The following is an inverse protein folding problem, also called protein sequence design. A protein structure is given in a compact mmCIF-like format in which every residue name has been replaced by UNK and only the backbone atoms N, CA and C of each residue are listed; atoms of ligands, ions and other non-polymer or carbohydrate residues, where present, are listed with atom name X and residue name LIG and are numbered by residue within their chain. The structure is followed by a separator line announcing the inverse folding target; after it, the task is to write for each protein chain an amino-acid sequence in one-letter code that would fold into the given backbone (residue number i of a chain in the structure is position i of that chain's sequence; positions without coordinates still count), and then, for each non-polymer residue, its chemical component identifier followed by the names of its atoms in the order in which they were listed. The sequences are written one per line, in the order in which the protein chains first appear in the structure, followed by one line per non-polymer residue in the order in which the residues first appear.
data_IF_910720636606
#
_entry.id   IF_910720636606
#
_cell.length_a   1.000
_cell.length_b   1.000
_cell.length_c   1.000
_cell.angle_alpha   90.00
_cell.angle_beta   90.00
_cell.angle_gamma   90.00
#
_symmetry.space_group_name_H-M   'P 1'
#
loop_
_entity.id
_entity.type
_entity.pdbx_description
1 polymer ?
#
# COMPACT_ATOMS: atom_id res chain seq x y z
N UNK A 1 -3.10 6.21 -18.23
CA UNK A 1 -1.86 5.84 -17.65
C UNK A 1 -1.76 5.74 -16.19
N UNK A 2 -2.42 6.60 -15.07
CA UNK A 2 -2.28 6.11 -14.02
C UNK A 2 -3.49 5.27 -13.20
N UNK A 3 -4.64 4.85 -14.35
CA UNK A 3 -5.62 3.51 -14.01
C UNK A 3 -4.70 2.30 -13.68
N UNK A 4 -3.51 1.93 -15.20
CA UNK A 4 -2.91 0.93 -15.63
C UNK A 4 -1.66 0.84 -14.30
N UNK A 5 -0.99 2.18 -14.05
CA UNK A 5 0.02 2.09 -12.65
C UNK A 5 -0.73 1.74 -11.25
N UNK A 6 -1.95 1.89 -10.87
CA UNK A 6 -2.40 1.96 -9.91
C UNK A 6 -2.74 0.05 -9.62
N UNK A 7 -3.43 -0.39 -10.57
CA UNK A 7 -3.86 -2.01 -11.10
C UNK A 7 -2.55 -2.40 -10.82
N UNK A 8 -1.00 -1.77 -11.59
CA UNK A 8 0.05 -2.88 -11.42
C UNK A 8 0.36 -2.82 -10.08
N UNK A 9 0.27 -1.69 -9.09
CA UNK A 9 0.69 -1.94 -8.08
C UNK A 9 -0.10 -2.32 -7.10
N UNK A 10 -1.51 -2.35 -7.21
CA UNK A 10 -2.04 -3.27 -6.52
C UNK A 10 -1.85 -5.00 -6.69
N UNK A 11 -1.12 -5.16 -7.89
CA UNK A 11 -0.77 -6.63 -8.19
C UNK A 11 0.27 -7.19 -7.90
N UNK A 12 0.98 -6.14 -8.20
CA UNK A 12 2.83 -6.22 -6.94
C UNK A 12 2.57 -6.45 -5.85
N UNK A 13 1.39 -5.51 -5.14
CA UNK A 13 2.09 -5.81 -3.81
C UNK A 13 1.17 -7.17 -2.91
N UNK A 14 -0.17 -7.77 -4.12
CA UNK A 14 -0.08 -9.08 -3.96
C UNK A 14 0.87 -9.90 -4.00
N UNK A 15 1.52 -9.65 -5.12
CA UNK A 15 2.56 -10.89 -5.56
C UNK A 15 4.06 -10.85 -4.65
N UNK A 16 4.20 -9.41 -4.25
CA UNK A 16 5.26 -9.20 -3.47
C UNK A 16 5.01 -10.20 -2.02
N UNK A 17 4.35 -10.08 -1.38
CA UNK A 17 3.45 -10.72 -0.45
C UNK A 17 3.20 -12.05 -0.60
N UNK A 18 2.93 -12.93 -1.47
CA UNK A 18 2.96 -14.26 -2.23
C UNK A 18 4.47 -14.91 -1.82
N UNK A 19 4.97 -13.68 -2.91
CA UNK A 19 6.52 -14.12 -3.54
C UNK A 19 7.08 -14.28 -1.43
N UNK A 20 7.11 -13.23 -1.21
CA UNK A 20 7.77 -13.21 0.48
C UNK A 20 7.40 -14.58 1.16
N UNK A 21 6.27 -14.99 1.45
CA UNK A 21 5.66 -16.47 2.05
C UNK A 21 6.97 -17.05 1.31
N UNK A 22 6.46 -17.28 -0.09
CA UNK A 22 7.37 -18.91 -0.29
C UNK A 22 8.87 -18.51 -0.47
N UNK A 23 9.40 -17.29 -0.28
CA UNK A 23 10.45 -16.63 -0.13
C UNK A 23 11.21 -17.34 1.92
N UNK A 24 10.10 -17.10 2.05
CA UNK A 24 10.18 -17.52 3.62
C UNK A 24 10.22 -19.22 3.85
N UNK A 25 9.12 -19.86 3.40
CA UNK A 25 9.14 -21.50 3.27
C UNK A 25 10.57 -22.12 2.87
N UNK A 26 10.29 -21.33 1.64
CA UNK A 26 11.83 -22.22 1.03
C UNK A 26 13.13 -22.07 2.02
N UNK A 27 13.57 -20.62 1.91
CA UNK A 27 15.03 -20.18 3.38
C UNK A 27 14.78 -21.05 4.08
N UNK A 28 13.54 -21.15 4.90
CA UNK A 28 13.58 -21.83 6.11
C UNK A 28 13.61 -23.38 6.31
N UNK A 29 13.90 -24.51 5.25
CA UNK A 29 14.56 -25.13 5.32
C UNK A 29 16.06 -25.32 5.58
N UNK A 30 16.63 -23.83 4.74
CA UNK A 30 17.92 -24.05 5.36
C UNK A 30 18.63 -23.63 6.60
N UNK A 31 17.73 -22.56 6.81
CA UNK A 31 17.83 -20.91 7.93
C UNK A 31 16.38 -21.15 8.99
N UNK A 32 15.99 -21.97 9.19
CA UNK A 32 14.73 -21.85 10.25
C UNK A 32 14.83 -20.90 11.68
N UNK A 33 15.84 -20.26 11.77
CA UNK A 33 15.78 -19.60 13.51
C UNK A 33 15.79 -18.15 12.52
N UNK A 34 15.99 -17.46 11.54
CA UNK A 34 15.87 -16.32 10.95
C UNK A 34 14.47 -15.91 10.74
N UNK A 35 13.54 -17.27 10.64
CA UNK A 35 12.10 -16.99 10.92
C UNK A 35 11.83 -16.42 12.15
N UNK A 36 11.74 -16.69 13.14
CA UNK A 36 11.42 -16.54 14.47
C UNK A 36 11.76 -14.67 14.94
N UNK A 37 13.46 -14.80 14.15
CA UNK A 37 14.18 -13.26 14.26
C UNK A 37 13.38 -12.14 13.46
N UNK A 38 13.28 -12.43 12.12
CA UNK A 38 12.74 -11.16 10.85
C UNK A 38 11.48 -11.37 11.02
N UNK A 39 10.38 -10.72 11.54
CA UNK A 39 9.43 -10.84 11.45
C UNK A 39 8.42 -10.39 10.09
N UNK A 40 9.36 -9.16 9.79
CA UNK A 40 9.04 -8.69 8.65
C UNK A 40 9.53 -9.21 7.25
N UNK A 41 8.79 -9.52 6.77
CA UNK A 41 8.82 -10.25 5.13
C UNK A 41 9.85 -9.56 4.05
N UNK A 42 9.53 -8.19 4.22
CA UNK A 42 10.80 -7.43 3.41
C UNK A 42 12.01 -7.25 3.55
N UNK A 43 12.36 -6.98 4.81
CA UNK A 43 13.31 -7.47 5.24
C UNK A 43 14.02 -9.12 5.65
N UNK A 44 13.11 -9.94 5.38
CA UNK A 44 14.05 -11.28 5.74
C UNK A 44 14.33 -11.34 4.26
N UNK A 45 13.47 -11.09 3.28
CA UNK A 45 13.80 -11.38 1.82
C UNK A 45 15.22 -10.56 1.68
N UNK A 46 15.70 -9.35 2.21
CA UNK A 46 16.72 -8.60 1.61
C UNK A 46 18.28 -9.41 3.00
N UNK A 47 17.43 -9.74 3.73
CA UNK A 47 18.87 -10.98 4.61
C UNK A 47 19.23 -12.27 3.85
N UNK A 48 17.99 -12.70 3.63
CA UNK A 48 18.19 -13.92 2.62
C UNK A 48 18.89 -13.99 1.51
N UNK A 49 18.63 -12.70 0.76
CA UNK A 49 20.08 -12.15 -0.64
C UNK A 49 21.14 -12.28 0.00
N UNK A 50 21.47 -11.43 0.99
CA UNK A 50 22.30 -11.10 1.23
C UNK A 50 23.74 -12.34 1.90
N UNK A 51 22.93 -13.12 2.57
CA UNK A 51 23.69 -14.38 3.34
C UNK A 51 23.71 -15.36 2.79
N UNK A 52 23.11 -15.90 1.88
CA UNK A 52 23.31 -16.87 1.00
C UNK A 52 23.57 -18.02 1.68
N UNK A 53 24.60 -18.42 1.61
CA UNK A 53 25.11 -19.33 2.30
C UNK A 53 25.39 -19.46 3.76
N UNK A 54 24.96 -20.42 4.86
CA UNK A 54 25.09 -19.97 6.37
C UNK A 54 26.44 -19.93 6.35
N UNK A 55 27.40 -20.96 5.76
CA UNK A 55 28.97 -20.96 5.98
C UNK A 55 29.85 -19.75 5.62
N UNK A 56 28.88 -18.75 4.84
CA UNK A 56 29.53 -17.56 4.43
C UNK A 56 29.16 -16.27 4.90
N UNK A 57 28.88 -17.09 6.79
CA UNK A 57 28.57 -15.56 7.41
C UNK A 57 29.79 -15.83 8.57
N UNK A 58 30.49 -14.86 8.52
CA UNK A 58 31.51 -14.21 9.15
C UNK A 58 31.02 -12.48 9.66
N UNK A 59 32.00 -12.39 10.71
CA UNK A 59 31.97 -11.02 11.28
C UNK A 59 32.43 -9.79 10.97
N UNK A 60 32.70 -10.06 9.60
CA UNK A 60 33.22 -9.28 8.46
C UNK A 60 31.69 -8.84 7.80
N UNK A 61 30.88 -9.22 8.02
CA UNK A 61 29.49 -9.19 7.38
C UNK A 61 28.02 -8.08 8.03
N UNK A 62 28.61 -8.56 9.22
CA UNK A 62 28.19 -7.45 10.45
C UNK A 62 27.08 -6.11 9.88
N UNK A 63 28.47 -5.05 9.55
CA UNK A 63 28.27 -3.82 9.09
C UNK A 63 27.17 -3.58 8.36
N UNK A 64 27.37 -4.52 7.20
CA UNK A 64 26.21 -4.41 6.10
C UNK A 64 24.70 -4.76 6.60
N UNK A 65 24.99 -6.31 7.38
CA UNK A 65 23.55 -6.52 7.94
C UNK A 65 22.89 -5.84 8.97
N UNK A 66 24.08 -4.97 9.63
CA UNK A 66 23.45 -4.09 10.55
C UNK A 66 22.67 -2.97 9.72
N UNK A 67 23.28 -2.43 8.66
CA UNK A 67 22.15 -1.43 7.47
C UNK A 67 21.21 -2.22 7.09
N UNK A 68 20.80 -3.76 7.11
CA UNK A 68 19.85 -4.10 6.23
C UNK A 68 18.95 -4.28 7.18
N UNK A 69 19.52 -4.36 8.51
CA UNK A 69 18.08 -4.73 9.41
C UNK A 69 17.92 -3.67 10.67
N UNK A 70 18.79 -2.55 10.04
CA UNK A 70 18.98 -1.14 10.79
C UNK A 70 18.96 -1.29 12.80
N UNK A 71 19.49 -2.44 12.93
CA UNK A 71 19.08 -3.41 14.81
C UNK A 71 20.72 -3.93 14.65
N UNK A 72 21.29 -3.26 15.67
CA UNK A 72 22.88 -3.92 15.61
C UNK A 72 22.71 -5.07 16.75
N UNK A 73 21.68 -5.33 17.49
CA UNK A 73 21.32 -6.64 18.53
C UNK A 73 20.61 -7.84 17.37
N UNK A 74 19.74 -7.09 16.46
CA UNK A 74 19.20 -8.06 16.25
C UNK A 74 20.07 -8.75 14.68
N UNK A 75 21.24 -8.19 14.30
CA UNK A 75 22.34 -8.48 13.68
C UNK A 75 23.16 -9.38 14.22
N UNK A 76 23.45 -9.26 15.41
CA UNK A 76 24.83 -10.19 16.41
C UNK A 76 23.83 -11.19 16.84
N UNK A 77 22.51 -11.26 16.82
CA UNK A 77 21.60 -12.45 17.45
C UNK A 77 21.56 -13.01 15.82
N UNK A 78 21.29 -12.94 14.98
CA UNK A 78 21.20 -13.14 13.78
C UNK A 78 22.52 -14.28 13.33
N UNK A 79 24.05 -13.51 13.71
CA UNK A 79 25.73 -14.31 13.29
C UNK A 79 25.43 -15.42 14.33
N UNK A 80 24.85 -15.52 15.65
CA UNK A 80 24.66 -16.34 16.86
C UNK A 80 24.02 -17.48 16.32
N UNK A 81 22.53 -17.40 15.79
CA UNK A 81 22.06 -17.89 15.48
C UNK A 81 22.50 -18.80 13.96
N UNK A 82 23.19 -18.43 13.19
CA UNK A 82 23.40 -19.42 11.91
C UNK A 82 24.70 -20.11 12.78
N UNK A 83 25.84 -20.08 13.90
CA UNK A 83 26.40 -20.75 14.37
C UNK A 83 25.62 -22.22 15.11
N UNK A 84 24.26 -21.35 15.56
CA UNK A 84 23.89 -22.54 16.33
C UNK A 84 22.40 -23.09 15.01
N UNK A 85 22.60 -22.76 14.26
CA UNK A 85 21.00 -23.51 13.33
C UNK A 85 21.72 -25.17 13.18
N UNK A 86 20.18 -25.50 13.06
CA UNK A 86 19.83 -26.98 12.76
C UNK A 86 18.85 -27.21 11.51
N UNK A 87 19.30 -26.36 10.83
CA UNK A 87 18.78 -26.07 9.62
C UNK A 87 19.97 -27.08 8.56
N UNK A 88 18.67 -27.37 7.38
CA UNK A 88 19.23 -28.51 6.28
C UNK A 88 20.80 -27.74 5.47
N UNK A 89 21.41 -28.61 5.09
CA UNK A 89 22.76 -28.34 4.02
C UNK A 89 22.17 -28.38 2.13
N UNK A 90 21.56 -26.96 2.29
CA UNK A 90 20.84 -27.01 0.40
C UNK A 90 22.25 -26.99 -0.06
N UNK A 91 21.72 -28.40 -1.23
CA UNK A 91 22.76 -28.24 -2.53
C UNK A 91 23.32 -26.53 -2.96
N UNK A 92 24.43 -26.72 -3.87
CA UNK A 92 24.70 -25.39 -4.38
C UNK A 92 23.63 -24.79 -5.54
N UNK A 93 23.35 -25.73 -5.66
CA UNK A 93 22.44 -25.55 -6.95
C UNK A 93 20.86 -25.03 -6.59
N UNK A 94 19.97 -25.46 -5.45
CA UNK A 94 18.77 -24.75 -4.92
C UNK A 94 19.42 -23.66 -4.27
N UNK A 95 20.34 -23.17 -3.50
CA UNK A 95 21.06 -22.36 -2.88
C UNK A 95 21.19 -21.00 -4.11
N UNK A 96 21.32 -21.61 -5.14
CA UNK A 96 21.81 -20.25 -6.45
C UNK A 96 20.11 -20.02 -6.59
N UNK A 97 19.19 -20.86 -6.83
CA UNK A 97 17.64 -20.85 -7.53
C UNK A 97 17.23 -19.91 -6.19
N UNK A 98 17.48 -19.89 -5.07
CA UNK A 98 16.87 -19.13 -3.64
C UNK A 98 17.42 -17.78 -3.61
N UNK A 99 18.80 -17.66 -4.20
CA UNK A 99 19.63 -16.51 -4.25
C UNK A 99 18.75 -15.49 -5.49
N UNK A 100 18.61 -16.03 -6.62
CA UNK A 100 18.00 -15.21 -7.59
C UNK A 100 16.53 -14.90 -7.48
N UNK A 101 16.10 -16.07 -6.64
CA UNK A 101 14.45 -15.63 -6.35
C UNK A 101 14.55 -14.48 -5.21
N UNK A 102 15.04 -14.44 -4.37
CA UNK A 102 15.14 -13.40 -3.43
C UNK A 102 16.00 -12.15 -3.73
N UNK A 103 16.85 -12.29 -4.76
CA UNK A 103 17.44 -10.90 -5.77
C UNK A 103 15.88 -10.59 -6.40
N UNK A 104 15.34 -11.28 -7.23
CA UNK A 104 13.62 -10.73 -8.45
C UNK A 104 13.23 -10.02 -7.39
N UNK A 105 12.64 -10.58 -6.39
CA UNK A 105 12.01 -9.96 -4.90
C UNK A 105 12.62 -8.71 -4.84
N UNK A 106 13.12 -8.55 -4.05
CA UNK A 106 14.14 -7.57 -3.78
C UNK A 106 14.11 -6.20 -4.80
N UNK A 107 14.27 -6.35 -6.13
CA UNK A 107 14.13 -5.80 -7.52
C UNK A 107 12.82 -5.11 -7.64
N UNK A 108 11.94 -6.90 -7.80
CA UNK A 108 10.43 -5.77 -8.13
C UNK A 108 9.38 -4.90 -6.59
N UNK A 109 10.17 -5.17 -5.41
CA UNK A 109 10.15 -4.17 -4.72
C UNK A 109 10.58 -2.69 -4.70
N UNK A 110 11.74 -2.51 -5.23
CA UNK A 110 12.65 -1.37 -5.79
C UNK A 110 11.72 -0.53 -6.92
N UNK A 111 11.41 -1.29 -7.55
CA UNK A 111 10.53 -1.20 -8.61
C UNK A 111 9.40 -0.64 -8.17
N UNK A 112 8.26 -0.97 -7.15
CA UNK A 112 7.08 -0.78 -6.57
C UNK A 112 7.24 0.63 -5.85
N UNK A 113 8.35 0.75 -5.58
CA UNK A 113 8.63 2.78 -4.66
C UNK A 113 9.03 3.30 -5.87
N UNK A 114 9.92 2.92 -7.75
CA UNK A 114 9.63 3.78 -8.56
C UNK A 114 7.96 3.94 -9.22
N UNK A 115 7.36 3.09 -9.24
CA UNK A 115 5.86 3.22 -9.99
C UNK A 115 5.19 3.71 -8.70
N UNK A 116 5.47 3.77 -7.52
CA UNK A 116 4.65 4.26 -5.96
C UNK A 116 4.98 6.39 -6.41
N UNK A 117 6.72 6.31 -6.53
CA UNK A 117 6.71 7.83 -7.09
C UNK A 117 6.48 8.36 -8.41
N UNK A 118 6.28 7.53 -9.42
CA UNK A 118 6.01 7.60 -10.57
C UNK A 118 4.63 8.25 -10.75
N UNK A 119 3.49 7.52 -10.14
CA UNK A 119 1.98 7.54 -9.74
C UNK A 119 2.00 8.93 -8.65
N UNK A 120 2.75 9.46 -8.25
CA UNK A 120 2.50 10.90 -7.41
C UNK A 120 2.83 11.58 -8.34
N UNK A 121 3.86 11.95 -8.86
CA UNK A 121 4.21 12.54 -10.01
C UNK A 121 2.85 12.98 -11.17
N UNK A 122 2.64 11.72 -11.51
CA UNK A 122 1.49 11.68 -12.68
C UNK A 122 0.37 12.56 -11.97
N UNK A 123 0.15 11.94 -10.45
CA UNK A 123 -0.93 12.87 -10.18
C UNK A 123 -1.38 14.19 -9.44
N UNK A 124 -0.19 14.25 -9.73
CA UNK A 124 0.21 16.38 -9.37
C UNK A 124 -0.15 16.70 -10.66
N UNK A 125 -0.11 16.33 -11.50
CA UNK A 125 -0.11 16.83 -12.62
C UNK A 125 -1.61 16.78 -13.42
N UNK A 126 -1.87 16.07 -12.79
CA UNK A 126 -3.48 15.44 -13.53
C UNK A 126 -4.73 15.71 -12.90
N UNK A 127 -4.41 15.98 -11.54
CA UNK A 127 -5.51 15.54 -10.52
C UNK A 127 -5.19 16.21 -9.57
N UNK A 128 -4.52 17.30 -9.02
CA UNK A 128 -3.90 18.18 -7.83
C UNK A 128 -5.19 18.19 -6.53
N UNK A 129 -6.01 18.33 -7.12
CA UNK A 129 -6.88 18.93 -6.14
C UNK A 129 -7.75 17.55 -5.20
N UNK A 130 -7.90 16.41 -5.85
CA UNK A 130 -8.20 15.36 -5.86
C UNK A 130 -6.94 14.40 -5.05
N UNK A 131 -5.72 14.97 -5.10
CA UNK A 131 -4.67 13.92 -4.57
C UNK A 131 -4.32 14.88 -3.16
N UNK A 132 -4.75 16.22 -2.96
CA UNK A 132 -4.47 16.74 -2.13
C UNK A 132 -5.78 16.66 -0.89
N UNK A 133 -7.00 16.59 -1.44
CA UNK A 133 -8.08 16.34 -0.76
C UNK A 133 -7.91 15.11 0.20
N UNK A 134 -7.65 13.53 -0.59
CA UNK A 134 -7.81 12.42 -0.21
C UNK A 134 -6.43 11.71 0.25
N UNK A 135 -5.47 12.06 -0.91
CA UNK A 135 -4.34 11.19 -0.95
C UNK A 135 -4.32 10.45 -2.11
N UNK A 136 -2.90 10.41 -2.85
CA UNK A 136 -2.90 10.08 -3.90
C UNK A 136 -3.18 8.57 -4.42
N UNK A 137 -3.31 7.83 -3.84
CA UNK A 137 -3.41 6.27 -3.42
C UNK A 137 -5.25 6.01 -3.94
N UNK A 138 -5.64 6.44 -2.77
CA UNK A 138 -7.42 6.08 -2.98
C UNK A 138 -8.08 7.67 -4.29
N UNK A 139 -7.03 8.33 -4.37
CA UNK A 139 -7.78 9.22 -6.02
C UNK A 139 -7.39 8.10 -6.92
N UNK A 140 -6.14 7.96 -6.79
CA UNK A 140 -6.21 6.67 -8.30
C UNK A 140 -7.29 5.63 -8.53
N UNK A 141 -7.19 5.45 -7.01
CA UNK A 141 -8.32 3.91 -7.36
C UNK A 141 -9.28 4.54 -7.35
N UNK A 142 -9.85 5.57 -6.98
CA UNK A 142 -11.42 5.87 -7.49
C UNK A 142 -11.39 6.32 -8.94
N UNK A 143 -10.67 7.10 -9.26
CA UNK A 143 -10.24 6.91 -10.96
C UNK A 143 -10.26 5.90 -11.67
N UNK A 144 -9.54 4.83 -11.10
CA UNK A 144 -9.68 3.71 -11.98
C UNK A 144 -10.76 3.09 -11.64
N UNK A 145 -11.59 2.78 -10.62
CA UNK A 145 -13.04 2.06 -10.46
C UNK A 145 -13.74 2.68 -11.07
N UNK A 146 -13.70 4.12 -11.32
CA UNK A 146 -14.58 4.80 -12.53
C UNK A 146 -14.63 4.77 -14.14
N UNK A 147 -12.95 4.52 -14.51
CA UNK A 147 -12.74 4.03 -15.48
C UNK A 147 -12.09 5.05 -15.92
N UNK A 148 -12.46 6.69 -15.98
CA UNK A 148 -11.74 7.83 -16.22
C UNK A 148 -12.07 9.21 -15.45
N UNK A 149 -11.13 9.74 -15.58
CA UNK A 149 -11.51 11.18 -14.68
C UNK A 149 -12.64 12.15 -14.92
N UNK A 150 -12.95 12.07 -16.59
CA UNK A 150 -13.96 12.04 -16.35
C UNK A 150 -15.56 11.89 -16.40
N UNK A 151 -15.18 10.71 -16.56
CA UNK A 151 -16.55 9.30 -15.59
C UNK A 151 -16.62 10.10 -14.59
N UNK A 152 -15.81 10.02 -13.66
CA UNK A 152 -15.22 10.39 -12.04
C UNK A 152 -16.06 11.51 -11.86
N UNK A 153 -16.30 13.12 -13.04
CA UNK A 153 -16.39 14.12 -12.36
C UNK A 153 -18.11 14.07 -13.18
N UNK A 154 -18.54 12.86 -14.14
CA UNK A 154 -20.02 12.85 -14.25
C UNK A 154 -20.48 12.25 -12.84
N UNK A 155 -20.12 11.38 -12.32
CA UNK A 155 -20.60 10.53 -11.16
C UNK A 155 -21.00 11.42 -10.23
N UNK A 156 -22.53 11.21 -9.78
CA UNK A 156 -22.94 12.12 -8.67
C UNK A 156 -21.98 11.26 -7.48
N UNK A 157 -22.19 12.23 -6.31
CA UNK A 157 -21.61 12.19 -5.16
C UNK A 157 -21.92 10.94 -4.42
N UNK A 158 -23.46 10.70 -4.41
CA UNK A 158 -24.09 9.58 -4.00
C UNK A 158 -23.14 7.83 -4.43
N UNK A 159 -23.14 8.03 -5.93
CA UNK A 159 -22.34 6.96 -6.17
C UNK A 159 -20.60 6.92 -5.89
N UNK A 160 -20.19 8.00 -5.91
CA UNK A 160 -18.51 8.28 -5.42
C UNK A 160 -18.74 7.65 -3.91
N UNK A 161 -19.58 7.48 -3.13
CA UNK A 161 -19.75 7.44 -1.44
C UNK A 161 -19.70 5.86 -1.63
N UNK A 162 -19.93 5.22 -2.50
CA UNK A 162 -20.30 3.70 -2.85
C UNK A 162 -19.45 2.90 -3.09
N UNK A 163 -18.55 4.00 -4.54
CA UNK A 163 -17.46 3.12 -5.27
C UNK A 163 -16.54 2.19 -4.74
N UNK A 164 -16.42 0.91 -5.30
CA UNK A 164 -15.79 0.10 -4.85
C UNK A 164 -16.90 -0.82 -3.89
N UNK A 165 -17.62 -0.66 -3.44
CA UNK A 165 -18.40 -1.24 -2.59
C UNK A 165 -19.86 -2.28 -3.19
N UNK A 166 -19.74 -1.85 -4.76
CA UNK A 166 -21.29 -2.33 -5.61
C UNK A 166 -21.31 -3.66 -5.41
N UNK A 167 -20.67 -4.81 -5.34
CA UNK A 167 -20.90 -6.16 -5.09
C UNK A 167 -21.63 -6.25 -3.87
N UNK A 168 -21.39 -5.27 -2.67
CA UNK A 168 -22.25 -5.57 -1.42
C UNK A 168 -23.61 -4.81 -1.50
N UNK A 169 -23.52 -3.46 -2.06
CA UNK A 169 -24.83 -3.10 -2.75
C UNK A 169 -25.67 -3.75 -2.94
N UNK A 170 -25.23 -4.60 -4.52
CA UNK A 170 -25.87 -5.55 -5.42
C UNK A 170 -26.75 -6.61 -4.39
N UNK A 171 -26.21 -7.06 -3.56
CA UNK A 171 -26.10 -8.04 -2.49
C UNK A 171 -27.34 -7.36 -1.63
N UNK A 172 -27.18 -6.66 -1.13
CA UNK A 172 -28.27 -5.86 0.17
C UNK A 172 -29.60 -5.54 -0.55
N UNK A 173 -29.59 -5.12 -2.15
CA UNK A 173 -30.31 -5.11 -2.94
C UNK A 173 -31.34 -6.02 -3.05
N UNK A 174 -30.84 -7.20 -3.43
CA UNK A 174 -31.25 -8.86 -4.01
C UNK A 174 -31.45 -9.02 -1.98
N UNK A 175 -31.26 -8.69 -1.29
CA UNK A 175 -31.79 -9.39 0.31
C UNK A 175 -32.36 -8.40 0.80
N UNK A 176 -32.74 -7.42 0.26
CA UNK A 176 -33.57 -6.41 1.33
C UNK A 176 -32.38 -5.95 2.23
N UNK A 177 -31.42 -5.77 2.69
CA UNK A 177 -30.55 -5.80 3.85
C UNK A 177 -30.10 -4.09 3.46
N UNK A 178 -29.30 -3.98 4.47
CA UNK A 178 -29.02 -2.88 4.83
C UNK A 178 -27.58 -2.24 3.89
N UNK A 179 -27.34 -1.16 2.87
CA UNK A 179 -26.93 -0.76 1.79
C UNK A 179 -25.72 -0.54 2.75
N UNK A 180 -24.48 -0.81 1.89
CA UNK A 180 -23.17 -0.25 2.39
C UNK A 180 -22.78 1.28 2.03
N UNK A 181 -22.39 1.98 3.30
CA UNK A 181 -22.12 3.49 3.87
C UNK A 181 -21.17 4.05 3.36
N UNK A 182 -20.16 3.06 2.98
CA UNK A 182 -18.57 3.49 2.34
C UNK A 182 -18.17 2.39 1.06
N UNK A 183 -16.94 3.32 0.50
CA UNK A 183 -16.49 2.23 -0.49
C UNK A 183 -15.14 2.56 -0.17
N UNK A 184 -14.58 2.59 -1.37
CA UNK A 184 -12.69 3.31 -1.73
C UNK A 184 -12.62 4.16 -0.48
N UNK A 185 -12.92 5.38 -0.28
CA UNK A 185 -13.11 6.15 0.37
C UNK A 185 -12.82 6.07 1.73
N UNK A 186 -13.56 4.68 2.59
CA UNK A 186 -13.29 4.70 3.92
C UNK A 186 -11.89 4.14 4.16
N UNK A 187 -10.71 4.20 3.32
CA UNK A 187 -9.11 4.16 3.43
C UNK A 187 -8.68 5.56 3.66
N UNK A 188 -9.73 6.78 3.25
CA UNK A 188 -9.02 8.00 3.44
C UNK A 188 -8.89 8.29 5.08
N UNK A 189 -7.77 8.70 5.31
CA UNK A 189 -7.28 9.44 6.72
C UNK A 189 -8.57 10.02 7.71
N UNK A 190 -9.23 10.97 6.88
CA UNK A 190 -10.18 11.81 7.72
C UNK A 190 -11.18 10.64 8.60
N UNK A 191 -11.92 8.69 7.40
CA UNK A 191 -12.61 8.34 8.43
C UNK A 191 -12.37 7.64 8.98
N UNK A 192 -10.87 7.30 8.84
CA UNK A 192 -10.30 6.59 10.25
C UNK A 192 -10.47 7.57 11.14
N UNK A 193 -10.23 8.74 11.28
CA UNK A 193 -10.19 9.44 12.82
C UNK A 193 -11.69 9.47 13.34
N UNK A 194 -12.27 9.78 12.62
CA UNK A 194 -13.72 10.13 12.91
C UNK A 194 -14.59 8.83 14.03
N UNK A 195 -14.95 9.49 14.72
CA UNK A 195 -15.93 8.17 15.42
C UNK A 195 -17.04 7.58 15.03
N UNK A 196 -17.25 6.22 14.82
CA UNK A 196 -17.72 4.95 14.25
C UNK A 196 -19.52 5.59 14.22
N UNK A 197 -20.40 6.27 15.06
CA UNK A 197 -21.63 7.12 14.40
C UNK A 197 -21.62 7.85 13.60
N UNK A 198 -20.37 8.81 13.42
CA UNK A 198 -20.14 9.62 12.53
C UNK A 198 -19.42 9.36 11.07
N UNK A 199 -18.95 8.06 11.03
CA UNK A 199 -17.69 7.90 9.60
C UNK A 199 -18.91 7.77 8.69
N UNK A 200 -20.33 7.44 8.55
CA UNK A 200 -21.19 7.60 7.86
C UNK A 200 -21.63 9.24 6.91
N UNK A 201 -21.62 10.19 8.18
CA UNK A 201 -21.75 11.30 7.23
C UNK A 201 -20.97 11.92 7.10
N UNK A 202 -20.14 11.58 8.05
CA UNK A 202 -17.79 12.24 7.19
C UNK A 202 -17.64 11.81 5.69
N UNK A 203 -18.12 10.08 5.87
CA UNK A 203 -17.88 9.85 4.60
C UNK A 203 -18.90 10.52 3.00
N UNK A 204 -20.23 10.75 3.41
CA UNK A 204 -21.20 11.98 2.45
C UNK A 204 -20.22 13.05 2.27
N UNK A 205 -20.36 13.77 3.53
CA UNK A 205 -19.63 15.44 3.08
C UNK A 205 -18.06 14.81 2.50
N UNK A 206 -17.63 14.07 2.42
CA UNK A 206 -16.15 14.03 1.70
C UNK A 206 -16.33 13.48 0.75
N UNK A 207 -17.43 12.29 0.12
CA UNK A 207 -17.78 12.18 -0.95
C UNK A 207 -18.43 13.31 -1.84
N UNK A 208 -19.37 14.38 -1.13
CA UNK A 208 -19.46 15.27 -1.78
C UNK A 208 -18.54 16.11 -2.29
N UNK A 209 -17.50 16.55 -1.89
CA UNK A 209 -15.69 17.34 -1.88
C UNK A 209 -15.17 17.12 -2.69
N UNK A 210 -14.95 15.56 -2.73
CA UNK A 210 -14.16 14.63 -3.58
C UNK A 210 -14.97 14.97 -5.48
N UNK A 211 -15.84 14.60 -5.26
CA UNK A 211 -16.88 14.78 -6.76
C UNK A 211 -16.88 16.18 -6.92
N UNK A 212 -16.76 17.50 -6.24
CA UNK A 212 -16.61 19.01 -6.61
C UNK A 212 -15.14 19.08 -7.37
N UNK A 213 -14.03 18.31 -6.24
CA UNK A 213 -12.67 18.39 -6.72
C UNK A 213 -12.28 17.06 -7.91
N UNK A 214 -13.25 16.69 -7.78
CA UNK A 214 -12.60 16.11 -9.45
C UNK A 214 -13.45 16.27 -10.52
N UNK A 215 -14.66 17.33 -10.37
CA UNK A 215 -14.97 18.03 -11.70
C UNK A 215 -14.08 19.39 -12.06
N UNK A 216 -13.62 19.99 -10.88
CA UNK A 216 -13.02 21.08 -11.02
C UNK A 216 -11.45 20.57 -11.67
N UNK A 217 -10.48 19.28 -11.51
CA UNK A 217 -9.60 18.69 -12.05
C UNK A 217 -10.05 18.29 -13.41
N UNK A 218 -11.26 17.73 -13.70
CA UNK A 218 -11.52 17.07 -14.66
C UNK A 218 -11.55 18.47 -16.08
N UNK A 219 -12.23 19.56 -15.95
CA UNK A 219 -12.38 20.48 -16.44
C UNK A 219 -11.33 22.09 -16.64
N UNK A 220 -10.65 21.92 -16.00
CA UNK A 220 -9.88 23.11 -15.77
C UNK A 220 -8.73 22.90 -16.45
N UNK A 221 -8.21 24.10 -17.31
CA UNK A 221 -7.06 23.85 -18.60
C UNK A 221 -5.65 23.83 -17.79
N UNK A 222 -5.21 24.91 -16.62
CA UNK A 222 -4.32 24.47 -15.88
C UNK A 222 -5.04 24.53 -14.30
N UNK A 223 -4.16 23.26 -13.94
CA UNK A 223 -4.69 22.38 -12.72
C UNK A 223 -3.74 23.01 -11.26
N UNK A 224 -4.55 23.80 -10.70
CA UNK A 224 -4.16 24.38 -9.65
C UNK A 224 -4.43 23.72 -8.15
N UNK A 225 -3.94 23.72 -7.50
CA UNK A 225 -3.57 22.79 -5.87
C UNK A 225 -4.54 23.71 -4.60
N UNK A 226 -4.71 25.20 -4.98
CA UNK A 226 -5.73 25.94 -4.03
C UNK A 226 -6.81 25.21 -3.53
N UNK A 227 -7.63 24.86 -4.35
CA UNK A 227 -9.13 24.52 -4.25
C UNK A 227 -8.95 23.07 -3.51
N UNK A 228 -7.75 22.40 -3.67
CA UNK A 228 -7.92 20.98 -2.60
C UNK A 228 -7.77 21.57 -1.44
N UNK A 229 -6.72 22.57 -1.45
CA UNK A 229 -6.47 22.35 0.45
C UNK A 229 -7.51 22.87 0.46
N UNK A 230 -8.72 24.31 0.39
CA UNK A 230 -9.50 24.83 0.71
C UNK A 230 -10.81 24.01 0.98
N UNK A 231 -10.91 22.78 0.11
CA UNK A 231 -11.94 21.61 0.32
C UNK A 231 -11.13 21.17 1.61
N UNK A 232 -10.07 20.34 1.77
CA UNK A 232 -9.88 19.90 2.71
C UNK A 232 -9.99 20.30 4.15
N UNK A 233 -9.44 21.71 4.09
CA UNK A 233 -9.58 22.90 5.18
C UNK A 233 -10.98 22.93 5.71
N UNK A 234 -12.12 22.59 5.10
CA UNK A 234 -13.83 22.51 4.85
C UNK A 234 -14.25 20.97 5.99
N UNK A 235 -13.15 19.64 4.92
CA UNK A 235 -13.01 18.65 6.01
C UNK A 235 -12.82 18.71 7.05
N UNK A 236 -11.88 19.45 7.48
CA UNK A 236 -11.10 19.03 8.94
C UNK A 236 -11.97 19.84 9.82
N UNK A 237 -12.31 21.09 9.33
CA UNK A 237 -13.30 22.18 10.46
C UNK A 237 -14.55 21.29 10.48
N UNK A 238 -15.23 20.41 9.42
CA UNK A 238 -16.16 19.25 9.72
C UNK A 238 -16.14 18.52 10.47
N UNK A 239 -14.87 17.36 10.74
CA UNK A 239 -14.48 16.83 11.65
C UNK A 239 -14.52 17.68 12.92
N UNK A 240 -13.53 18.49 13.31
CA UNK A 240 -13.76 18.63 14.18
C UNK A 240 -15.14 19.71 15.07
N UNK A 241 -15.80 19.75 14.69
CA UNK A 241 -16.82 19.93 14.89
C UNK A 241 -17.86 18.74 15.18
N UNK A 242 -17.42 17.77 14.59
CA UNK A 242 -18.47 16.12 15.19
C UNK A 242 -17.11 15.49 16.22
N UNK A 243 -16.64 15.90 16.62
CA UNK A 243 -15.62 15.51 17.76
C UNK A 243 -15.85 16.46 18.91
N UNK A 244 -16.04 17.37 18.84
CA UNK A 244 -16.66 18.58 19.70
C UNK A 244 -17.96 18.91 20.30
N UNK A 245 -18.95 18.12 19.29
CA UNK A 245 -20.03 18.45 19.50
C UNK A 245 -21.09 16.91 19.39
#
# INVERSE_FOLDING_TARGET
MIIQSICLLDQLDKDLNTFAMRVREWYCWHFPELRELVKDNYLFARCAAFIQDRTSLTEDKLPELTEIVMDEDLAKQIVHASKLSMGMECSPVDMLNISQFTSRMVALAEYRKQLFQYLQEKMATVAPNLATLIGETVAARLISKAGSLTSLAKCPASTVQILGAEKALFRALKTKGNTPKYGLIYHSTFIGRAAAKNKGRISRYLANKCAIASRIDSFIEEPTTLYGEKLRDQVEERLNFYDTG
#
